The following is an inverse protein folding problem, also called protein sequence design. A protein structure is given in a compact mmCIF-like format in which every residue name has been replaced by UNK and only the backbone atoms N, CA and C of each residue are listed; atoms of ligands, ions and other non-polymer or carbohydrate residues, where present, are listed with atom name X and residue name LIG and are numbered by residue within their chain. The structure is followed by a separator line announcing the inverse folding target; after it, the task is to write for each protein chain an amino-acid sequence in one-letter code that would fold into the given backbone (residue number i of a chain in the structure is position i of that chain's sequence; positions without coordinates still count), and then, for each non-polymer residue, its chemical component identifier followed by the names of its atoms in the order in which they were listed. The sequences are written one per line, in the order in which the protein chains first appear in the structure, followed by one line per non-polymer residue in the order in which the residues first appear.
data_IF_176927052225
#
_entry.id   IF_176927052225
#
_cell.length_a   1.000
_cell.length_b   1.000
_cell.length_c   1.000
_cell.angle_alpha   90.00
_cell.angle_beta   90.00
_cell.angle_gamma   90.00
#
_symmetry.space_group_name_H-M   'P 1'
#
loop_
_entity.id
_entity.type
_entity.pdbx_description
1 polymer ?
#
# COMPACT_ATOMS: atom_id res chain seq x y z
N UNK A 1 16.20 -15.32 -68.57
CA UNK A 1 17.14 -14.80 -68.79
C UNK A 1 17.69 -14.04 -67.82
N UNK A 2 18.55 -14.11 -66.87
CA UNK A 2 18.67 -13.90 -65.15
C UNK A 2 19.63 -12.94 -65.17
N UNK A 3 19.77 -11.47 -65.18
CA UNK A 3 20.87 -10.95 -64.75
C UNK A 3 21.24 -10.40 -63.58
N UNK A 4 22.43 -11.16 -62.89
CA UNK A 4 22.70 -11.04 -61.68
C UNK A 4 23.77 -9.68 -61.50
N UNK A 5 23.57 -9.12 -61.08
CA UNK A 5 24.54 -7.88 -60.21
C UNK A 5 25.37 -7.67 -59.06
N UNK A 6 26.52 -7.73 -59.81
CA UNK A 6 27.70 -8.41 -58.46
C UNK A 6 27.52 -6.80 -57.81
N UNK A 7 27.45 -6.38 -56.19
CA UNK A 7 27.85 -5.77 -55.75
C UNK A 7 29.95 -6.06 -55.00
N UNK A 8 29.91 -4.61 -54.82
CA UNK A 8 32.08 -4.96 -55.00
C UNK A 8 31.82 -4.71 -53.41
N UNK A 9 32.72 -5.48 -52.70
CA UNK A 9 33.06 -5.30 -51.86
C UNK A 9 34.01 -3.97 -51.49
N UNK A 10 34.06 -3.71 -50.46
CA UNK A 10 34.71 -2.48 -49.70
C UNK A 10 35.49 -3.17 -48.81
N UNK A 11 37.36 -2.92 -49.11
CA UNK A 11 38.21 -3.38 -47.95
C UNK A 11 38.26 -2.10 -46.80
N UNK A 12 38.10 -2.28 -45.68
CA UNK A 12 38.75 -1.56 -44.98
C UNK A 12 39.89 -1.73 -44.36
N UNK A 13 40.58 -0.89 -44.60
CA UNK A 13 42.32 -1.18 -43.77
C UNK A 13 42.28 -0.39 -42.22
N UNK A 14 42.81 -1.50 -41.70
CA UNK A 14 42.93 -1.37 -39.91
C UNK A 14 43.93 -0.65 -39.72
N UNK A 15 44.10 0.83 -39.23
CA UNK A 15 45.64 1.32 -39.07
C UNK A 15 45.79 0.97 -37.68
N UNK A 16 46.32 0.06 -37.39
CA UNK A 16 47.01 -0.12 -35.40
C UNK A 16 47.34 1.10 -34.89
N UNK A 17 47.50 1.80 -34.18
CA UNK A 17 48.02 2.80 -33.14
C UNK A 17 47.91 2.26 -32.05
N UNK A 18 49.40 2.07 -31.45
CA UNK A 18 49.62 1.31 -30.19
C UNK A 18 49.95 2.76 -29.67
N UNK A 19 49.08 2.91 -28.14
CA UNK A 19 49.24 3.54 -26.83
C UNK A 19 48.81 3.00 -25.78
N UNK A 20 49.25 2.25 -25.75
CA UNK A 20 49.04 1.52 -23.80
C UNK A 20 49.34 2.64 -22.57
N UNK A 21 48.12 3.68 -22.20
CA UNK A 21 48.36 3.84 -20.48
C UNK A 21 47.50 2.95 -20.13
N UNK A 22 47.90 2.85 -18.47
CA UNK A 22 47.36 1.84 -18.18
C UNK A 22 45.81 2.76 -17.38
N UNK A 23 44.85 2.18 -17.41
CA UNK A 23 43.69 2.63 -16.85
C UNK A 23 43.48 2.30 -15.32
N UNK A 24 43.66 3.52 -14.55
CA UNK A 24 43.75 3.46 -12.78
C UNK A 24 42.40 2.80 -12.66
N UNK A 25 42.39 1.50 -11.88
CA UNK A 25 41.37 0.92 -11.52
C UNK A 25 40.75 1.99 -10.62
N UNK A 26 39.18 2.45 -10.52
CA UNK A 26 38.42 2.74 -9.99
C UNK A 26 37.97 1.86 -9.14
N UNK A 27 37.94 1.73 -7.73
CA UNK A 27 37.56 1.42 -6.49
C UNK A 27 35.67 1.34 -6.67
N UNK A 28 35.13 -0.04 -6.80
CA UNK A 28 34.28 0.15 -6.76
C UNK A 28 33.53 0.82 -5.92
N UNK A 29 32.46 2.08 -6.11
CA UNK A 29 31.76 2.75 -4.89
C UNK A 29 31.28 2.19 -4.30
N UNK A 30 30.82 2.43 -3.27
CA UNK A 30 30.38 2.12 -1.72
C UNK A 30 29.52 2.09 -2.17
N UNK A 31 28.04 1.54 -2.17
CA UNK A 31 26.46 1.60 -2.08
C UNK A 31 26.49 2.55 -1.36
N UNK A 32 24.83 3.54 -1.64
CA UNK A 32 24.13 4.55 -0.68
C UNK A 32 23.92 3.81 0.47
N UNK A 33 24.29 4.51 1.79
CA UNK A 33 23.23 3.55 2.69
C UNK A 33 21.67 3.98 2.82
N UNK A 34 21.58 2.43 3.05
CA UNK A 34 19.85 2.38 2.86
C UNK A 34 19.33 3.95 3.66
N UNK A 35 18.33 4.30 2.58
CA UNK A 35 17.28 5.14 3.25
C UNK A 35 16.72 4.72 4.59
N UNK A 36 16.69 5.88 5.62
CA UNK A 36 16.15 5.41 6.65
C UNK A 36 14.57 4.76 6.94
N UNK A 37 14.49 3.61 6.99
CA UNK A 37 13.37 2.38 7.28
C UNK A 37 12.08 3.28 7.67
N UNK A 38 11.11 2.80 7.50
CA UNK A 38 9.64 3.45 7.98
C UNK A 38 10.34 3.37 9.64
N UNK A 39 10.50 3.92 10.04
CA UNK A 39 10.72 4.10 12.29
C UNK A 39 8.86 4.30 12.21
N UNK A 40 8.53 2.91 12.79
CA UNK A 40 6.84 2.67 12.86
C UNK A 40 6.28 3.89 13.45
N UNK A 41 5.68 4.07 11.89
CA UNK A 41 4.96 5.56 12.15
C UNK A 41 4.31 6.51 13.04
N UNK A 42 3.79 5.52 14.49
CA UNK A 42 3.09 5.47 15.80
C UNK A 42 3.64 5.34 16.91
N UNK A 43 5.12 6.09 16.55
CA UNK A 43 4.92 7.01 18.09
C UNK A 43 4.27 7.16 18.69
N UNK A 44 3.11 6.71 19.06
CA UNK A 44 1.99 7.52 19.75
C UNK A 44 2.76 8.59 20.03
N UNK A 45 2.53 9.97 19.86
CA UNK A 45 2.30 11.14 20.97
C UNK A 45 2.22 11.07 22.13
N UNK A 46 2.95 11.02 23.20
CA UNK A 46 3.04 11.03 24.46
C UNK A 46 2.68 12.47 24.51
N UNK A 47 1.55 12.58 25.68
CA UNK A 47 0.61 14.00 25.74
C UNK A 47 1.95 14.86 26.67
N UNK A 48 2.39 15.54 26.49
CA UNK A 48 3.31 16.44 27.35
C UNK A 48 2.52 16.77 28.85
N UNK A 49 3.34 16.21 29.70
CA UNK A 49 2.64 16.58 31.44
C UNK A 49 2.19 18.18 31.35
N UNK A 50 1.06 18.37 31.43
CA UNK A 50 0.02 19.98 31.72
C UNK A 50 0.77 19.85 33.25
N UNK A 51 1.92 21.19 33.30
CA UNK A 51 2.01 21.61 34.15
C UNK A 51 0.54 22.84 34.98
N UNK A 52 0.07 22.03 35.70
CA UNK A 52 -1.25 22.33 36.97
C UNK A 52 -0.67 23.50 37.79
N UNK A 53 -0.28 24.73 37.67
CA UNK A 53 -0.22 25.87 38.48
C UNK A 53 -0.57 26.56 38.46
N UNK A 54 -1.65 27.12 38.91
CA UNK A 54 -2.63 28.19 38.89
C UNK A 54 -3.91 28.25 39.13
N UNK A 55 -4.47 28.45 40.66
CA UNK A 55 -5.73 28.62 41.17
C UNK A 55 -6.19 30.15 40.80
N UNK A 56 -7.32 30.11 40.24
CA UNK A 56 -8.16 31.01 39.78
C UNK A 56 -9.48 30.66 39.64
N UNK A 57 -10.23 31.43 40.93
CA UNK A 57 -11.66 30.89 41.25
C UNK A 57 -12.38 32.16 40.91
N UNK A 58 -12.93 31.83 39.61
CA UNK A 58 -14.16 32.97 38.82
C UNK A 58 -15.50 31.96 39.04
N UNK A 59 -16.72 32.47 39.68
CA UNK A 59 -17.83 31.73 39.40
C UNK A 59 -18.66 31.91 37.87
N UNK A 60 -19.28 31.06 36.97
CA UNK A 60 -19.55 32.11 36.06
C UNK A 60 -20.91 30.62 36.17
N UNK A 61 -21.81 31.35 35.42
CA UNK A 61 -23.63 30.85 34.80
C UNK A 61 -23.72 29.66 34.41
N UNK A 62 -24.40 28.34 34.99
CA UNK A 62 -24.92 27.92 34.20
C UNK A 62 -25.78 28.02 33.05
N UNK A 63 -24.97 27.67 31.72
CA UNK A 63 -26.02 27.32 30.61
C UNK A 63 -26.41 25.89 30.27
N UNK A 64 -27.64 25.56 29.97
CA UNK A 64 -28.09 24.85 30.04
C UNK A 64 -27.57 23.65 28.88
N UNK A 65 -27.24 22.03 29.59
CA UNK A 65 -26.18 21.27 28.82
C UNK A 65 -27.41 20.71 27.89
N UNK A 66 -26.94 20.89 26.34
CA UNK A 66 -27.07 19.96 24.96
C UNK A 66 -26.96 18.88 25.23
N UNK A 67 -27.76 17.74 25.35
CA UNK A 67 -27.92 16.30 25.29
C UNK A 67 -27.52 15.93 23.82
N UNK A 68 -26.28 15.86 24.17
CA UNK A 68 -25.56 14.79 23.08
C UNK A 68 -26.00 13.26 22.72
N UNK A 69 -26.80 13.35 22.56
CA UNK A 69 -27.33 11.93 22.09
C UNK A 69 -26.08 11.09 21.83
N UNK A 70 -26.41 9.84 22.82
CA UNK A 70 -25.05 8.74 22.85
C UNK A 70 -25.04 8.07 21.37
N UNK A 71 -24.33 7.58 20.77
CA UNK A 71 -24.33 6.75 19.39
C UNK A 71 -25.39 5.72 19.81
N UNK A 72 -25.96 4.71 18.65
CA UNK A 72 -26.58 4.05 19.17
C UNK A 72 -25.64 3.14 19.45
N UNK A 73 -25.73 2.34 21.02
CA UNK A 73 -26.09 0.99 21.07
C UNK A 73 -25.78 -0.33 20.13
N UNK A 74 -25.46 -0.45 19.02
CA UNK A 74 -25.97 -2.04 18.36
C UNK A 74 -25.43 -2.97 19.02
N UNK A 75 -26.43 -3.20 19.58
CA UNK A 75 -25.81 -5.26 20.44
C UNK A 75 -25.98 -6.19 19.59
N UNK A 76 -25.56 -5.68 18.13
CA UNK A 76 -25.13 -7.07 16.93
C UNK A 76 -23.57 -7.34 17.08
N UNK A 77 -22.90 -8.33 17.63
CA UNK A 77 -21.92 -8.33 17.23
C UNK A 77 -21.65 -8.02 15.57
N UNK A 78 -20.56 -6.74 15.24
CA UNK A 78 -20.34 -6.64 13.98
C UNK A 78 -20.09 -7.89 13.09
N UNK A 79 -20.45 -8.32 11.83
CA UNK A 79 -19.40 -9.29 11.15
C UNK A 79 -18.50 -9.11 11.17
N UNK A 80 -18.13 -10.43 11.40
CA UNK A 80 -16.31 -10.56 11.27
C UNK A 80 -15.31 -11.36 10.47
N UNK A 81 -14.44 -11.09 9.80
CA UNK A 81 -14.03 -11.49 8.88
C UNK A 81 -12.91 -12.56 8.81
N UNK A 82 -12.12 -12.94 8.06
CA UNK A 82 -11.58 -14.00 8.14
C UNK A 82 -10.41 -13.50 9.72
N UNK A 83 -9.96 -14.96 9.90
CA UNK A 83 -8.81 -14.98 10.91
C UNK A 83 -7.38 -14.07 10.64
N UNK A 84 -6.89 -12.89 11.07
CA UNK A 84 -5.57 -12.68 10.81
C UNK A 84 -5.04 -13.94 11.23
N UNK A 85 -4.36 -14.70 10.36
CA UNK A 85 -3.04 -15.83 11.19
C UNK A 85 -1.85 -15.38 10.76
N UNK A 86 -1.38 -16.55 11.84
CA UNK A 86 0.29 -15.92 11.97
C UNK A 86 0.71 -15.17 13.13
N UNK A 87 -0.24 -14.19 13.67
CA UNK A 87 -0.46 -13.06 14.47
C UNK A 87 0.88 -13.65 15.72
N UNK A 88 0.58 -14.40 16.21
CA UNK A 88 1.37 -15.37 17.44
C UNK A 88 2.89 -15.91 17.09
N UNK A 89 2.89 -16.16 15.64
CA UNK A 89 4.35 -16.65 15.25
C UNK A 89 5.12 -15.32 14.73
N UNK A 90 5.16 -13.92 15.38
CA UNK A 90 6.05 -12.99 14.86
C UNK A 90 5.72 -12.22 13.67
N UNK A 91 4.26 -12.52 12.69
CA UNK A 91 4.08 -11.38 11.85
C UNK A 91 3.17 -10.52 12.09
N UNK A 92 3.10 -9.55 11.53
CA UNK A 92 2.20 -8.27 11.25
C UNK A 92 1.93 -8.25 10.22
N UNK A 93 0.45 -8.12 10.18
CA UNK A 93 -0.32 -8.02 8.85
C UNK A 93 -0.19 -6.32 8.30
N UNK A 94 -0.52 -6.04 7.29
CA UNK A 94 0.10 -5.44 6.63
C UNK A 94 -1.03 -4.72 5.40
N UNK A 95 -0.93 -5.17 3.83
CA UNK A 95 -1.53 -5.09 2.96
C UNK A 95 -2.93 -6.12 2.86
N UNK A 96 -3.59 -5.77 2.54
CA UNK A 96 -4.90 -6.77 2.28
C UNK A 96 -5.14 -6.43 0.99
N UNK A 97 -5.67 -7.55 0.01
CA UNK A 97 -6.15 -7.53 -1.89
C UNK A 97 -7.78 -8.49 -1.45
N UNK A 98 -8.21 -8.18 -2.58
CA UNK A 98 -9.36 -9.49 -2.98
C UNK A 98 -9.42 -9.78 -4.32
N UNK A 99 -9.06 -11.25 -4.67
CA UNK A 99 -9.46 -12.27 -5.36
C UNK A 99 -10.44 -12.29 -5.70
N UNK A 100 -11.68 -11.62 -6.72
CA UNK A 100 -12.58 -11.43 -6.90
C UNK A 100 -13.29 -13.08 -7.67
N UNK A 101 -12.33 -13.51 -8.88
CA UNK A 101 -12.41 -14.47 -9.54
C UNK A 101 -12.46 -16.09 -8.79
N UNK A 102 -11.50 -16.08 -7.55
CA UNK A 102 -11.49 -17.13 -6.45
C UNK A 102 -11.87 -16.93 -5.73
N UNK A 103 -13.14 -15.85 -5.37
CA UNK A 103 -13.54 -15.54 -4.02
C UNK A 103 -12.45 -15.66 -2.64
N UNK A 104 -10.80 -15.26 -3.27
CA UNK A 104 -10.36 -15.41 -1.59
C UNK A 104 -9.49 -13.92 -1.68
N UNK A 105 -9.14 -13.69 -0.41
CA UNK A 105 -8.63 -12.72 0.67
C UNK A 105 -6.95 -13.15 0.52
N UNK A 106 -6.30 -12.20 0.34
CA UNK A 106 -4.73 -11.69 0.38
C UNK A 106 -4.47 -11.17 1.38
N UNK A 107 -3.80 -11.43 2.13
CA UNK A 107 -3.26 -10.62 3.21
C UNK A 107 -1.26 -10.94 3.20
N UNK A 108 -0.97 -9.41 2.73
CA UNK A 108 0.45 -9.30 3.21
C UNK A 108 0.84 -9.16 5.09
N UNK A 109 2.22 -10.00 5.16
CA UNK A 109 2.69 -10.01 6.51
C UNK A 109 4.19 -9.59 6.38
N UNK A 110 4.85 -8.77 7.24
CA UNK A 110 6.27 -8.68 7.15
C UNK A 110 6.48 -8.78 9.24
N UNK A 111 7.81 -9.67 8.56
CA UNK A 111 8.42 -9.91 10.21
C UNK A 111 9.44 -8.93 10.68
N UNK A 112 10.23 -9.42 11.83
CA UNK A 112 11.12 -8.37 12.18
C UNK A 112 12.70 -8.68 11.82
N UNK A 113 12.65 -9.94 11.10
CA UNK A 113 13.83 -10.55 10.10
C UNK A 113 13.53 -9.61 8.76
N UNK A 114 12.74 -8.80 8.37
CA UNK A 114 12.11 -8.26 7.29
C UNK A 114 12.16 -9.18 6.15
N UNK A 115 11.01 -10.51 6.56
CA UNK A 115 10.67 -11.46 5.83
C UNK A 115 9.32 -10.71 5.47
N UNK A 116 8.60 -11.29 4.33
CA UNK A 116 7.50 -10.92 3.57
C UNK A 116 6.70 -12.18 3.62
N UNK A 117 5.80 -12.46 4.13
CA UNK A 117 4.86 -13.61 3.69
C UNK A 117 3.75 -13.04 3.26
N UNK A 118 3.32 -14.00 2.31
CA UNK A 118 1.89 -14.20 2.01
C UNK A 118 1.04 -15.11 1.91
N UNK A 119 -0.18 -14.66 2.62
CA UNK A 119 -1.14 -15.76 3.34
C UNK A 119 -2.20 -15.67 2.37
N UNK A 120 -3.01 -16.66 1.54
CA UNK A 120 -4.72 -16.19 0.83
C UNK A 120 -5.30 -17.25 1.62
N UNK A 121 -6.25 -16.71 1.87
CA UNK A 121 -7.85 -17.83 2.97
C UNK A 121 -8.90 -17.27 1.74
N UNK A 122 -9.68 -18.14 1.61
CA UNK A 122 -11.12 -18.38 1.27
C UNK A 122 -11.94 -17.44 2.03
N UNK A 123 -12.19 -16.33 1.15
CA UNK A 123 -13.44 -15.79 1.89
C UNK A 123 -14.36 -15.97 2.76
N UNK A 124 -15.11 -17.06 2.62
CA UNK A 124 -16.15 -17.91 3.27
C UNK A 124 -16.17 -18.50 4.42
N UNK A 125 -15.07 -19.12 4.61
CA UNK A 125 -14.64 -20.25 5.66
C UNK A 125 -13.34 -19.48 6.20
N UNK A 126 -12.83 -18.58 5.74
CA UNK A 126 -11.65 -17.77 6.30
C UNK A 126 -10.16 -18.96 6.05
N UNK A 127 -10.19 -20.35 5.89
CA UNK A 127 -9.59 -21.41 5.54
C UNK A 127 -8.20 -20.61 4.28
N UNK A 128 -7.13 -20.92 5.14
CA UNK A 128 -5.88 -20.51 4.24
C UNK A 128 -5.69 -21.94 3.22
N UNK A 129 -5.69 -21.33 1.65
CA UNK A 129 -5.44 -22.37 0.61
C UNK A 129 -4.55 -22.20 0.19
N UNK A 130 -3.16 -20.67 0.82
CA UNK A 130 -1.93 -20.72 0.54
C UNK A 130 -0.92 -19.76 1.44
N UNK A 131 -0.07 -20.31 1.87
CA UNK A 131 1.05 -19.48 2.51
C UNK A 131 2.28 -19.85 2.15
N UNK A 132 2.96 -18.48 1.49
CA UNK A 132 4.10 -18.53 0.66
C UNK A 132 4.79 -17.20 1.36
N UNK A 133 6.60 -17.51 1.40
CA UNK A 133 7.46 -16.22 1.85
C UNK A 133 7.95 -15.47 0.63
N UNK A 134 7.81 -14.49 0.07
CA UNK A 134 8.12 -13.52 -1.40
C UNK A 134 9.49 -13.33 -1.06
N UNK A 135 10.28 -13.62 -2.28
CA UNK A 135 11.54 -13.42 -2.60
C UNK A 135 11.49 -12.96 -3.97
N UNK A 136 13.12 -12.19 -4.13
CA UNK A 136 13.27 -11.21 -5.35
C UNK A 136 13.27 -11.84 -6.21
N UNK A 137 14.07 -11.31 -7.47
CA UNK A 137 14.29 -11.99 -8.72
C UNK A 137 14.82 -12.83 -9.42
N UNK A 138 15.96 -12.74 -8.41
CA UNK A 138 17.42 -14.31 -8.61
C UNK A 138 16.66 -15.59 -7.98
N UNK A 139 16.32 -16.29 -8.48
CA UNK A 139 16.21 -18.10 -8.03
C UNK A 139 17.28 -18.45 -7.69
N UNK A 140 18.44 -18.07 -8.08
CA UNK A 140 19.76 -18.71 -6.68
C UNK A 140 19.86 -17.72 -5.60
N UNK A 141 19.35 -16.35 -5.69
CA UNK A 141 19.66 -15.91 -4.12
C UNK A 141 18.41 -15.35 -4.48
N UNK A 142 17.41 -15.68 -3.38
CA UNK A 142 15.93 -14.99 -3.42
C UNK A 142 15.76 -14.44 -2.58
N UNK A 143 16.92 -13.91 -1.32
CA UNK A 143 17.13 -13.36 -0.49
C UNK A 143 17.40 -11.76 -0.87
N UNK A 144 18.07 -11.89 -1.91
CA UNK A 144 18.51 -10.50 -2.30
C UNK A 144 17.63 -10.04 -2.91
N UNK A 145 17.30 -8.29 -2.64
CA UNK A 145 15.95 -7.64 -3.48
C UNK A 145 14.96 -8.13 -3.38
N UNK A 146 14.85 -9.00 -2.55
CA UNK A 146 13.23 -9.29 -1.45
C UNK A 146 12.28 -8.07 -0.71
N UNK A 147 11.36 -8.33 -1.29
CA UNK A 147 10.24 -7.42 -0.28
C UNK A 147 10.69 -7.39 1.35
N UNK A 148 10.65 -6.43 1.94
CA UNK A 148 11.57 -6.34 2.97
C UNK A 148 10.00 -5.98 4.31
N UNK A 149 8.70 -5.45 3.17
CA UNK A 149 7.58 -4.62 4.37
C UNK A 149 6.08 -5.09 3.75
N UNK A 150 6.07 -5.47 2.72
CA UNK A 150 4.76 -5.71 1.71
C UNK A 150 3.68 -4.72 2.34
N UNK A 151 3.99 -3.55 2.01
CA UNK A 151 2.68 -3.09 2.87
C UNK A 151 1.34 -2.59 1.90
N UNK A 152 1.60 -2.92 0.98
CA UNK A 152 -0.05 -3.53 -0.39
C UNK A 152 0.44 -4.39 -0.88
N UNK A 153 -0.77 -5.19 -1.09
CA UNK A 153 -1.28 -6.25 -2.20
C UNK A 153 -2.41 -6.57 -2.68
N UNK A 154 -2.07 -6.73 -4.22
CA UNK A 154 -3.25 -6.73 -4.79
C UNK A 154 -3.49 -7.68 -6.07
N UNK A 155 -4.38 -7.68 -6.67
CA UNK A 155 -4.58 -9.06 -7.85
C UNK A 155 -5.37 -8.78 -8.89
N UNK A 156 -4.92 -9.14 -10.00
CA UNK A 156 -6.05 -9.04 -11.03
C UNK A 156 -6.45 -10.56 -11.62
N UNK A 157 -6.15 -11.61 -10.55
CA UNK A 157 -6.48 -13.34 -10.42
C UNK A 157 -5.44 -13.96 -11.37
N UNK A 158 -4.89 -13.54 -11.96
CA UNK A 158 -3.77 -14.11 -13.10
C UNK A 158 -1.69 -13.54 -12.44
N UNK A 159 -1.86 -12.31 -11.74
CA UNK A 159 -1.10 -11.72 -11.41
C UNK A 159 -1.29 -11.33 -10.00
N UNK A 160 -0.24 -10.97 -8.79
CA UNK A 160 -0.05 -10.73 -7.89
C UNK A 160 0.96 -9.96 -7.43
N UNK A 161 0.53 -8.60 -6.83
CA UNK A 161 1.30 -7.85 -6.97
C UNK A 161 1.45 -7.01 -5.48
N UNK A 162 2.83 -6.84 -4.94
CA UNK A 162 3.10 -6.27 -3.60
C UNK A 162 3.74 -4.84 -3.63
N UNK A 163 3.32 -4.07 -3.00
CA UNK A 163 4.42 -2.91 -3.07
C UNK A 163 4.93 -3.00 -1.58
N UNK A 164 6.50 -2.38 -1.97
CA UNK A 164 7.27 -2.64 -0.62
C UNK A 164 7.94 -1.49 -1.28
N UNK A 165 8.45 -0.65 0.21
CA UNK A 165 9.19 0.82 -0.06
C UNK A 165 10.08 1.39 -0.85
N UNK A 166 11.19 0.30 -1.37
CA UNK A 166 11.69 0.44 -2.83
C UNK A 166 11.02 -0.11 -4.22
N UNK A 167 9.97 -0.49 -4.00
CA UNK A 167 9.43 -1.47 -5.48
C UNK A 167 8.49 -1.97 -5.40
N UNK A 168 7.89 -2.03 -6.64
CA UNK A 168 6.81 -2.92 -7.11
C UNK A 168 6.95 -4.13 -7.40
N UNK A 169 6.68 -5.44 -6.63
CA UNK A 169 7.20 -7.15 -7.32
C UNK A 169 5.71 -7.77 -7.73
N UNK A 170 6.08 -8.30 -8.62
CA UNK A 170 5.01 -8.99 -9.40
C UNK A 170 5.26 -10.50 -9.20
N UNK A 171 4.23 -11.16 -8.86
CA UNK A 171 4.36 -12.70 -8.97
C UNK A 171 3.19 -13.19 -9.72
N UNK A 172 3.54 -14.38 -10.48
CA UNK A 172 2.42 -14.85 -11.09
C UNK A 172 1.92 -15.96 -10.25
N UNK A 173 0.47 -15.90 -10.51
CA UNK A 173 -0.16 -17.11 -9.22
C UNK A 173 0.07 -18.37 -9.16
N UNK A 174 0.87 -19.03 -10.54
CA UNK A 174 1.29 -20.08 -10.80
C UNK A 174 2.56 -20.22 -10.07
N UNK A 175 3.34 -19.37 -9.57
CA UNK A 175 5.18 -20.02 -9.04
C UNK A 175 4.92 -19.51 -7.67
N UNK A 176 3.78 -18.59 -7.66
CA UNK A 176 3.37 -18.60 -5.55
C UNK A 176 2.61 -20.16 -5.29
N UNK A 177 1.43 -20.68 -5.91
CA UNK A 177 1.53 -22.46 -5.65
C UNK A 177 2.34 -23.14 -5.82
N UNK A 178 3.31 -22.67 -6.82
CA UNK A 178 3.99 -23.84 -6.89
C UNK A 178 5.33 -23.58 -5.69
N UNK A 179 5.63 -22.41 -5.23
CA UNK A 179 6.34 -21.96 -3.91
C UNK A 179 6.10 -22.36 -2.98
N UNK A 180 4.29 -22.38 -2.88
CA UNK A 180 4.08 -22.78 -1.88
C UNK A 180 3.70 -24.28 -1.21
N UNK A 181 3.51 -24.81 -2.21
CA UNK A 181 3.33 -26.47 -2.48
C UNK A 181 4.77 -27.34 -2.37
N UNK A 182 5.71 -26.49 -2.21
CA UNK A 182 7.45 -27.02 -2.29
C UNK A 182 8.00 -26.44 -1.15
N UNK A 183 7.12 -25.93 -0.41
CA UNK A 183 7.77 -25.01 0.98
C UNK A 183 9.31 -23.69 0.36
N UNK A 184 9.25 -23.44 -0.53
CA UNK A 184 10.24 -22.64 -1.37
C UNK A 184 9.73 -21.19 -1.57
N UNK A 185 10.60 -20.38 -0.95
CA UNK A 185 10.49 -18.57 -1.58
C UNK A 185 9.84 -18.64 -2.79
N UNK A 186 8.72 -17.97 -3.02
CA UNK A 186 8.25 -17.59 -4.40
C UNK A 186 9.10 -16.38 -4.86
N UNK A 187 9.47 -16.75 -6.39
CA UNK A 187 9.85 -15.37 -6.62
C UNK A 187 9.31 -14.54 -7.58
N UNK A 188 9.91 -13.29 -7.62
CA UNK A 188 9.09 -12.27 -8.67
C UNK A 188 9.39 -12.80 -9.48
N UNK A 189 8.31 -12.41 -10.49
CA UNK A 189 8.62 -12.18 -12.11
C UNK A 189 9.20 -10.88 -12.56
N UNK A 190 8.97 -9.43 -11.72
CA UNK A 190 9.58 -8.98 -12.58
C UNK A 190 9.45 -7.68 -10.87
N UNK A 191 10.24 -7.02 -10.64
CA UNK A 191 10.28 -5.87 -9.73
C UNK A 191 10.65 -4.22 -10.12
N UNK A 192 9.72 -3.86 -9.95
CA UNK A 192 9.83 -2.63 -10.86
C UNK A 192 10.57 -1.55 -9.17
N UNK A 193 11.52 -1.13 -9.46
CA UNK A 193 12.24 -0.19 -8.11
C UNK A 193 11.31 0.80 -8.69
N UNK A 194 10.96 1.95 -7.03
CA UNK A 194 10.16 3.26 -6.75
C UNK A 194 10.33 3.73 -8.23
N UNK A 195 9.15 3.97 -8.63
CA UNK A 195 8.75 4.65 -10.22
C UNK A 195 8.80 6.31 -10.17
N UNK A 196 8.99 7.06 -8.51
CA UNK A 196 8.70 8.53 -8.51
C UNK A 196 10.20 8.96 -8.58
N UNK A 197 10.09 9.96 -9.47
CA UNK A 197 11.51 10.40 -9.59
C UNK A 197 12.01 11.25 -8.05
N UNK A 198 12.66 11.18 -7.75
CA UNK A 198 13.11 12.35 -6.66
C UNK A 198 12.88 13.80 -6.78
N UNK A 199 12.71 14.40 -5.85
CA UNK A 199 12.56 15.87 -6.17
C UNK A 199 11.30 16.09 -6.51
N UNK A 200 10.32 15.53 -7.28
CA UNK A 200 9.12 15.73 -7.40
C UNK A 200 8.14 16.59 -6.85
N UNK A 201 8.12 17.55 -6.99
CA UNK A 201 6.80 18.31 -5.76
C UNK A 201 5.58 18.33 -5.72
N UNK A 202 4.51 18.63 -5.06
CA UNK A 202 3.14 18.57 -5.18
C UNK A 202 2.56 20.01 -6.02
N UNK A 203 2.17 19.89 -6.75
CA UNK A 203 1.82 21.14 -7.77
C UNK A 203 0.75 21.70 -6.88
N UNK A 204 0.33 21.91 -5.77
CA UNK A 204 -0.45 22.85 -5.55
C UNK A 204 0.47 23.38 -4.72
N UNK A 205 0.94 22.87 -3.36
CA UNK A 205 1.74 23.13 -2.25
C UNK A 205 3.25 23.43 -2.30
N UNK A 206 3.58 22.72 -3.28
CA UNK A 206 5.11 23.14 -3.46
C UNK A 206 6.43 22.14 -2.93
N UNK A 207 5.42 21.61 -2.01
CA UNK A 207 6.32 20.17 -0.98
C UNK A 207 6.49 19.42 -1.94
N UNK A 208 7.51 18.82 -1.20
CA UNK A 208 8.56 17.59 -2.06
C UNK A 208 7.30 16.09 -1.94
N UNK A 209 7.85 15.79 -2.48
CA UNK A 209 6.55 14.60 -2.38
C UNK A 209 7.66 13.03 -1.78
N UNK A 210 6.62 12.24 -1.39
CA UNK A 210 7.54 11.03 -1.06
C UNK A 210 7.96 10.22 -1.79
N UNK A 211 9.05 9.64 -2.21
CA UNK A 211 9.61 8.30 -3.53
C UNK A 211 9.59 7.20 -2.63
N UNK A 212 7.92 6.44 -2.50
CA UNK A 212 8.01 5.17 -2.01
C UNK A 212 6.72 4.35 -2.74
N UNK A 213 6.80 2.97 -2.16
CA UNK A 213 5.56 2.45 -2.81
C UNK A 213 5.12 1.86 -1.41
N UNK A 214 4.12 2.54 -0.69
CA UNK A 214 3.91 2.08 0.64
C UNK A 214 2.72 1.29 0.51
N UNK A 215 1.76 1.16 -0.11
CA UNK A 215 0.52 0.97 -0.24
C UNK A 215 -0.10 0.40 -1.80
N UNK A 216 -0.40 -0.24 -2.23
CA UNK A 216 -1.12 -0.26 -3.89
C UNK A 216 -3.02 -1.25 -3.88
N UNK A 217 -3.24 -0.99 -5.00
CA UNK A 217 -4.36 -1.31 -5.83
C UNK A 217 -4.02 -1.34 -7.29
N UNK A 218 -4.85 -2.88 -7.61
CA UNK A 218 -4.97 -2.68 -9.55
C UNK A 218 -6.69 -2.59 -9.42
N UNK A 219 -7.18 -2.12 -10.39
CA UNK A 219 -8.18 -2.00 -10.74
C UNK A 219 -8.11 -1.49 -12.99
N UNK A 220 -9.15 -1.77 -13.05
CA UNK A 220 -9.50 -1.80 -14.62
C UNK A 220 -8.23 -1.68 -15.58
N UNK A 221 -7.01 -2.74 -15.09
CA UNK A 221 -5.89 -2.57 -15.58
C UNK A 221 -4.55 -1.35 -15.61
N UNK A 222 -5.05 -0.67 -14.34
CA UNK A 222 -4.24 0.03 -13.75
C UNK A 222 -4.02 -0.52 -12.23
N UNK A 223 -2.44 -0.14 -12.08
CA UNK A 223 -2.18 -0.69 -10.86
C UNK A 223 -2.05 1.03 -10.10
N UNK A 224 -2.44 1.13 -8.63
CA UNK A 224 -2.51 2.68 -8.34
C UNK A 224 -1.33 2.58 -7.13
N UNK A 225 -0.18 3.27 -7.23
CA UNK A 225 0.76 3.05 -6.49
C UNK A 225 0.81 4.73 -4.95
N UNK A 226 0.58 4.70 -4.10
CA UNK A 226 0.85 5.53 -3.09
C UNK A 226 2.32 5.23 -2.34
N UNK A 227 2.40 6.61 -1.75
CA UNK A 227 3.31 6.97 -0.48
C UNK A 227 2.99 7.60 0.87
N UNK A 228 3.41 6.90 1.50
CA UNK A 228 3.09 6.89 2.99
C UNK A 228 4.09 8.42 3.22
N UNK A 229 3.06 9.36 4.01
CA UNK A 229 3.59 10.60 4.38
C UNK A 229 3.57 11.06 6.35
N UNK A 230 4.09 11.21 7.16
CA UNK A 230 4.42 11.45 8.35
C UNK A 230 3.95 13.45 8.54
N UNK A 231 2.71 13.19 9.37
CA UNK A 231 2.60 15.22 9.46
C UNK A 231 3.72 15.69 9.77
N UNK A 232 3.88 16.75 9.36
CA UNK A 232 5.36 18.04 9.53
C UNK A 232 6.84 17.44 9.65
N UNK A 233 6.84 16.29 8.32
CA UNK A 233 8.08 15.85 7.98
C UNK A 233 8.26 16.57 6.68
N UNK A 234 7.49 17.79 6.23
CA UNK A 234 7.78 18.76 4.91
C UNK A 234 7.41 17.82 3.72
N UNK A 235 6.91 17.11 4.15
CA UNK A 235 6.91 15.97 2.91
C UNK A 235 5.35 15.87 2.55
N UNK A 236 5.02 15.60 1.13
CA UNK A 236 3.68 15.10 0.89
C UNK A 236 3.59 13.70 0.38
N UNK A 237 2.56 12.72 0.95
CA UNK A 237 2.06 11.65 0.20
C UNK A 237 1.46 11.91 -1.00
N UNK A 238 1.89 10.75 -2.34
CA UNK A 238 1.44 10.79 -3.52
C UNK A 238 0.97 9.93 -3.87
N UNK A 239 -0.43 9.45 -5.18
CA UNK A 239 -0.59 8.37 -5.45
C UNK A 239 0.17 8.41 -7.19
N UNK A 240 0.45 7.41 -7.30
CA UNK A 240 0.70 7.79 -9.00
C UNK A 240 -0.43 6.25 -9.51
N UNK A 241 -0.38 6.46 -11.03
CA UNK A 241 -1.43 5.38 -11.51
C UNK A 241 -0.37 4.86 -12.88
N UNK A 242 -0.31 3.19 -13.12
CA UNK A 242 0.51 3.15 -14.51
C UNK A 242 -0.53 2.06 -14.55
N UNK A 243 -0.47 1.70 -16.34
CA UNK A 243 -1.04 0.74 -16.84
C UNK A 243 -0.88 -0.78 -16.76
N UNK A 244 -0.93 -1.68 -16.84
CA UNK A 244 -0.53 -2.73 -16.49
C UNK A 244 -0.74 -3.39 -18.53
N UNK A 245 0.19 -4.44 -18.42
CA UNK A 245 0.69 -5.22 -19.60
C UNK A 245 -0.52 -6.76 -19.15
N UNK A 246 -1.25 -6.72 -19.94
CA UNK A 246 -2.34 -7.80 -20.21
C UNK A 246 -1.70 -8.75 -19.69
N UNK A 247 -1.08 -9.04 -21.04
CA UNK A 247 -0.10 -10.34 -20.97
C UNK A 247 0.64 -11.13 -19.96
N UNK A 248 1.78 -9.98 -19.66
CA UNK A 248 2.75 -10.08 -18.49
C UNK A 248 2.40 -10.03 -17.33
N UNK A 249 1.58 -8.91 -16.97
CA UNK A 249 1.28 -8.32 -15.62
C UNK A 249 2.59 -6.97 -14.94
N UNK A 250 2.95 -6.72 -15.82
CA UNK A 250 4.13 -5.79 -15.72
C UNK A 250 3.27 -4.52 -15.75
N UNK A 251 3.95 -3.43 -15.40
CA UNK A 251 3.81 -2.22 -15.14
C UNK A 251 4.38 -1.37 -16.23
N UNK A 252 3.51 -0.29 -17.04
CA UNK A 252 4.60 0.22 -18.28
C UNK A 252 4.74 1.21 -17.88
N UNK A 253 6.29 1.51 -17.37
CA UNK A 253 6.71 2.88 -16.77
C UNK A 253 6.16 4.23 -17.40
N UNK A 254 6.08 3.96 -18.58
CA UNK A 254 6.16 5.07 -19.50
C UNK A 254 4.65 5.34 -19.22
N UNK A 255 3.77 4.77 -18.84
CA UNK A 255 2.14 5.07 -19.06
C UNK A 255 2.31 5.97 -17.62
N UNK A 256 2.85 6.03 -16.90
CA UNK A 256 3.36 6.84 -15.44
C UNK A 256 1.92 8.43 -15.50
N UNK A 257 0.87 8.72 -14.58
CA UNK A 257 -0.19 9.33 -14.71
C UNK A 257 -0.21 9.55 -12.72
N UNK A 258 -0.57 11.01 -12.94
CA UNK A 258 -0.41 11.50 -11.52
C UNK A 258 0.81 12.87 -11.17
N UNK A 259 0.73 13.24 -10.10
CA UNK A 259 1.03 12.62 -8.78
C UNK A 259 -0.34 13.08 -8.49
N UNK A 260 -1.11 12.43 -7.83
CA UNK A 260 -2.14 13.11 -7.20
C UNK A 260 -1.68 12.54 -5.39
N UNK A 261 -1.59 14.14 -4.47
CA UNK A 261 -1.75 14.10 -3.31
C UNK A 261 -2.22 13.41 -2.36
N UNK A 262 -1.63 12.11 -1.78
CA UNK A 262 -2.12 11.56 -0.86
C UNK A 262 -2.45 11.93 0.30
N UNK A 263 -3.65 11.76 1.41
CA UNK A 263 -3.77 11.71 2.75
C UNK A 263 -2.42 12.19 3.66
N UNK A 264 -2.10 12.79 4.53
CA UNK A 264 -0.86 12.60 5.53
C UNK A 264 -1.18 11.15 6.49
N UNK A 265 -0.40 10.40 6.66
CA UNK A 265 -0.79 8.91 7.34
C UNK A 265 -1.28 7.74 6.55
N UNK A 266 -1.70 7.99 5.13
CA UNK A 266 -2.59 7.06 4.49
C UNK A 266 -1.29 5.87 4.73
N UNK A 267 -2.18 4.52 5.16
CA UNK A 267 -1.87 3.06 5.21
C UNK A 267 -2.29 2.23 4.37
N UNK A 268 -2.99 2.64 3.86
CA UNK A 268 -3.73 1.64 2.75
C UNK A 268 -4.66 2.05 1.77
N UNK A 269 -5.03 1.68 0.76
CA UNK A 269 -5.74 2.52 -0.19
C UNK A 269 -6.34 1.55 -1.05
N UNK A 270 -7.67 1.98 -1.45
CA UNK A 270 -8.74 1.14 -2.78
C UNK A 270 -8.94 2.13 -3.43
N UNK A 271 -9.61 1.36 -4.27
CA UNK A 271 -9.99 1.92 -5.67
C UNK A 271 -11.76 1.89 -5.99
N UNK A 272 -12.70 3.29 -6.18
CA UNK A 272 -13.72 2.99 -6.01
C UNK A 272 -14.51 3.33 -7.30
N UNK A 273 -15.88 3.44 -7.65
CA UNK A 273 -15.98 4.51 -8.81
C UNK A 273 -15.95 5.57 -8.79
N UNK A 274 -14.67 6.32 -9.63
CA UNK A 274 -13.92 7.53 -10.00
C UNK A 274 -13.70 8.45 -8.15
N UNK A 275 -12.99 7.53 -7.49
CA UNK A 275 -12.42 7.83 -6.30
C UNK A 275 -11.11 6.91 -5.67
N UNK A 276 -10.65 7.03 -4.72
CA UNK A 276 -9.69 6.61 -3.57
C UNK A 276 -10.22 6.69 -2.51
N UNK A 277 -10.44 5.53 -1.81
CA UNK A 277 -10.50 5.41 0.21
C UNK A 277 -9.61 4.81 0.42
N UNK A 278 -8.76 5.70 1.44
CA UNK A 278 -7.48 5.56 1.90
C UNK A 278 -8.10 5.18 3.57
N UNK A 279 -7.34 3.86 4.07
CA UNK A 279 -7.04 3.99 5.59
C UNK A 279 -5.88 5.29 6.34
N UNK A 280 -6.44 5.70 7.59
CA UNK A 280 -5.15 6.33 7.62
C UNK A 280 -4.91 6.25 9.16
N UNK A 281 -3.50 6.66 9.97
CA UNK A 281 -3.18 6.49 11.09
C UNK A 281 -3.90 6.95 11.95
N UNK A 282 -4.49 8.09 11.64
CA UNK A 282 -5.65 8.93 12.54
C UNK A 282 -6.72 8.27 12.47
N UNK A 283 -7.32 7.39 12.14
CA UNK A 283 -8.50 6.42 12.02
C UNK A 283 -9.24 7.31 11.10
N UNK A 284 -9.36 7.40 10.52
CA UNK A 284 -9.95 8.22 9.26
C UNK A 284 -9.81 6.64 7.70
N UNK A 285 -11.55 6.91 7.63
CA UNK A 285 -11.49 6.73 6.17
C UNK A 285 -11.81 7.87 4.80
N UNK A 286 -10.75 8.10 4.30
CA UNK A 286 -10.51 9.15 3.45
C UNK A 286 -11.08 8.99 2.14
N UNK A 287 -12.17 9.55 1.74
CA UNK A 287 -13.13 9.50 0.43
C UNK A 287 -12.41 10.41 -0.12
N UNK A 288 -11.79 10.38 -1.33
CA UNK A 288 -10.96 11.15 -2.43
C UNK A 288 -11.41 11.06 -3.73
N UNK A 289 -12.46 11.86 -4.43
CA UNK A 289 -12.37 11.86 -5.80
C UNK A 289 -11.96 12.08 -6.92
N UNK A 290 -11.66 11.51 -7.70
CA UNK A 290 -10.30 11.91 -8.86
C UNK A 290 -11.04 12.36 -10.52
N UNK A 291 -10.63 12.54 -11.03
CA UNK A 291 -10.74 12.37 -12.61
C UNK A 291 -9.74 12.12 -13.50
N UNK A 292 -10.29 11.00 -14.47
CA UNK A 292 -8.85 10.03 -15.15
C UNK A 292 -9.11 9.91 -15.95
N UNK A 293 -8.33 10.14 -17.26
CA UNK A 293 -8.63 9.71 -18.55
C UNK A 293 -7.44 8.49 -19.25
N UNK A 294 -7.24 8.84 -20.95
CA UNK A 294 -6.31 8.07 -21.34
C UNK A 294 -4.90 9.04 -20.47
N UNK A 295 -4.82 10.12 -20.40
CA UNK A 295 -3.66 10.74 -20.56
C UNK A 295 -3.47 11.70 -18.89
N UNK A 296 -4.49 11.66 -18.12
CA UNK A 296 -4.61 12.39 -17.21
C UNK A 296 -5.07 11.36 -15.80
N UNK A 297 -4.13 11.42 -14.81
CA UNK A 297 -4.87 11.37 -13.29
C UNK A 297 -4.65 12.37 -12.17
N UNK A 298 -6.00 13.31 -11.78
CA UNK A 298 -6.09 14.68 -10.96
C UNK A 298 -7.04 14.66 -10.31
N UNK A 299 -6.89 15.29 -8.93
CA UNK A 299 -7.69 15.24 -7.79
C UNK A 299 -7.42 16.59 -7.53
N UNK A 300 -8.70 17.42 -6.42
CA UNK A 300 -8.92 18.32 -6.02
C UNK A 300 -8.80 18.05 -4.35
N UNK A 301 -7.48 18.42 -3.35
CA UNK A 301 -7.59 17.82 -2.26
C UNK A 301 -8.51 18.70 -1.52
N UNK A 302 -8.98 19.55 -1.54
CA UNK A 302 -10.01 20.03 -0.90
C UNK A 302 -11.38 19.25 -1.25
N UNK A 303 -11.94 18.54 -1.73
CA UNK A 303 -13.01 17.64 -1.82
C UNK A 303 -12.39 16.21 -1.25
N UNK A 304 -11.73 16.54 -0.37
CA UNK A 304 -11.88 15.25 0.62
C UNK A 304 -12.48 15.04 1.59
N UNK A 305 -12.86 14.24 1.97
CA UNK A 305 -13.61 14.08 3.15
C UNK A 305 -14.02 12.61 4.14
N UNK A 306 -13.61 12.55 5.43
CA UNK A 306 -13.74 11.27 6.44
C UNK A 306 -14.90 11.30 6.27
N UNK A 307 -15.17 9.65 5.97
CA UNK A 307 -16.41 8.90 5.96
C UNK A 307 -16.31 8.09 6.96
N UNK A 308 -15.77 7.75 7.97
CA UNK A 308 -14.68 6.41 9.16
C UNK A 308 -16.56 6.44 9.81
N UNK A 309 -17.36 7.75 9.65
CA UNK A 309 -18.15 7.36 11.17
C UNK A 309 -17.85 6.89 12.65
N UNK A 310 -16.10 7.04 12.49
CA UNK A 310 -15.58 6.90 14.15
C UNK A 310 -15.59 5.61 14.00
N UNK A 311 -15.54 4.35 12.96
CA UNK A 311 -15.42 2.85 12.59
C UNK A 311 -14.19 2.18 12.29
N UNK A 312 -13.45 3.30 12.20
CA UNK A 312 -11.84 2.64 12.02
C UNK A 312 -11.58 2.72 13.30
N UNK A 313 -10.23 1.91 13.63
CA UNK A 313 -9.56 1.59 14.65
C UNK A 313 -8.16 2.42 14.26
N UNK A 314 -7.27 2.23 15.80
CA UNK A 314 -6.01 2.31 15.03
C UNK A 314 -5.03 1.52 14.61
N UNK A 315 -4.47 1.68 13.94
CA UNK A 315 -3.59 0.81 13.29
C UNK A 315 -3.79 0.30 11.80
N UNK A 316 -4.87 0.58 11.47
CA UNK A 316 -5.19 0.39 10.45
C UNK A 316 -4.71 0.12 9.13
N UNK A 317 -4.87 -0.49 8.03
CA UNK A 317 -3.73 -0.68 7.27
C UNK A 317 -4.71 -1.03 5.61
N UNK A 318 -4.20 -2.30 5.60
CA UNK A 318 -5.02 -2.54 3.90
C UNK A 318 -6.34 -2.07 4.28
N UNK A 319 -7.23 -2.13 2.73
CA UNK A 319 -8.71 -2.28 2.88
C UNK A 319 -9.08 -2.25 1.40
N UNK A 320 -10.54 -3.17 1.34
CA UNK A 320 -11.22 -3.47 0.05
C UNK A 320 -12.55 -3.27 0.47
N UNK A 321 -13.06 -2.60 -0.85
CA UNK A 321 -14.80 -3.10 -0.38
C UNK A 321 -15.00 -4.40 -1.57
N UNK A 322 -15.90 -5.13 -0.67
CA UNK A 322 -16.28 -6.53 -0.55
C UNK A 322 -17.82 -6.79 -0.14
N UNK A 323 -18.57 -7.23 -1.64
CA UNK A 323 -19.70 -7.68 -1.16
C UNK A 323 -20.79 -6.74 0.09
N UNK A 324 -20.97 -5.50 -0.30
CA UNK A 324 -21.52 -3.76 0.36
C UNK A 324 -20.93 -3.88 1.83
N UNK A 325 -19.54 -4.12 1.69
CA UNK A 325 -18.67 -3.81 2.78
C UNK A 325 -17.49 -3.45 3.18
N UNK A 326 -16.69 -2.72 3.84
CA UNK A 326 -15.52 -2.46 4.13
C UNK A 326 -15.45 -3.38 4.50
N UNK A 327 -13.65 -3.66 4.45
CA UNK A 327 -12.89 -4.76 4.65
C UNK A 327 -11.47 -4.23 5.27
N UNK A 328 -11.12 -4.32 6.55
CA UNK A 328 -9.94 -3.78 7.08
C UNK A 328 -9.17 -4.64 8.10
N UNK A 329 -7.55 -4.36 7.56
CA UNK A 329 -6.92 -5.35 8.04
C UNK A 329 -6.01 -4.54 9.30
N UNK A 330 -5.69 -4.76 10.30
CA UNK A 330 -5.18 -4.13 11.42
C UNK A 330 -3.83 -4.69 12.04
N UNK A 331 -2.45 -3.55 12.34
CA UNK A 331 -1.31 -4.47 12.95
C UNK A 331 -1.88 -4.73 14.27
N UNK A 332 -3.08 -4.29 15.13
CA UNK A 332 -3.27 -4.26 16.56
C UNK A 332 -2.98 -5.73 17.10
N UNK A 333 -3.42 -5.96 16.22
CA UNK A 333 -3.73 -7.76 16.98
C UNK A 333 -1.85 -8.58 17.39
N UNK A 334 -0.90 -8.35 16.46
CA UNK A 334 0.12 -8.96 16.40
C UNK A 334 1.00 -8.46 17.47
N UNK A 335 1.88 -9.45 17.94
CA UNK A 335 2.83 -9.41 19.41
C UNK A 335 3.56 -7.76 19.42
N UNK A 336 3.98 -7.06 18.21
CA UNK A 336 4.38 -6.06 18.18
C UNK A 336 3.73 -4.97 18.71
N UNK A 337 2.58 -4.85 18.39
CA UNK A 337 1.74 -4.20 18.33
C UNK A 337 0.52 -3.77 19.81
N UNK A 338 0.02 -5.38 19.93
CA UNK A 338 -1.17 -5.55 20.61
C UNK A 338 -0.52 -4.88 22.13
N UNK A 339 0.52 -4.72 22.82
CA UNK A 339 0.92 -4.42 24.27
C UNK A 339 0.79 -1.98 23.81
N UNK A 340 1.03 -1.77 22.71
CA UNK A 340 1.10 -0.58 22.47
C UNK A 340 0.11 0.14 22.56
N UNK A 341 -1.43 -0.73 22.19
CA UNK A 341 -2.59 -0.67 21.55
C UNK A 341 -3.15 0.34 23.19
N UNK A 342 -3.87 1.52 23.07
CA UNK A 342 -4.36 2.15 24.28
C UNK A 342 -5.89 1.05 24.78
N UNK A 343 -5.67 0.56 26.04
CA UNK A 343 -6.56 0.23 26.68
C UNK A 343 -8.16 0.42 26.36
N UNK A 344 -8.54 1.66 25.50
CA UNK A 344 -9.73 1.32 25.28
C UNK A 344 -10.09 0.73 23.99
N UNK A 345 -9.27 0.68 23.16
CA UNK A 345 -9.48 -0.47 22.10
C UNK A 345 -8.93 -1.88 22.44
N UNK A 346 -9.59 -3.26 21.74
CA UNK A 346 -9.07 -4.40 21.80
C UNK A 346 -8.39 -4.53 20.62
N UNK A 347 -7.08 -5.45 20.68
CA UNK A 347 -6.20 -6.17 19.48
C UNK A 347 -7.23 -6.48 18.27
N UNK A 348 -7.37 -6.25 17.19
CA UNK A 348 -8.20 -6.79 15.98
C UNK A 348 -7.26 -8.31 15.08
N UNK A 349 -7.78 -9.32 15.88
CA UNK A 349 -7.31 -11.05 15.32
C UNK A 349 -8.39 -10.61 13.67
N UNK A 350 -8.92 -10.18 13.40
CA UNK A 350 -9.93 -10.37 12.81
C UNK A 350 -9.62 -9.65 11.52
N UNK A 351 -10.15 -9.39 10.36
CA UNK A 351 -10.38 -8.58 9.24
C UNK A 351 -11.79 -7.99 9.90
N UNK A 352 -11.43 -6.77 10.17
CA UNK A 352 -12.90 -5.84 10.52
C UNK A 352 -13.65 -5.86 9.04
N UNK A 353 -15.26 -6.52 9.11
CA UNK A 353 -16.30 -5.79 8.21
C UNK A 353 -17.04 -4.61 8.74
N UNK A 354 -17.32 -3.86 7.58
CA UNK A 354 -17.71 -2.64 8.24
C UNK A 354 -18.78 -2.55 6.99
N UNK A 355 -20.33 -2.61 7.55
CA UNK A 355 -21.33 -2.14 6.30
C UNK A 355 -21.18 -0.72 5.87
N UNK A 356 -21.55 -0.92 3.87
CA UNK A 356 -21.09 0.36 3.76
C UNK A 356 -22.08 1.06 4.26
N UNK A 357 -23.48 0.95 4.52
CA UNK A 357 -24.37 1.86 5.49
C UNK A 357 -24.22 2.45 6.70
N UNK A 358 -22.99 1.95 7.08
CA UNK A 358 -22.85 2.25 8.91
C UNK A 358 -21.40 3.55 8.34
N UNK A 359 -21.37 4.03 7.41
CA UNK A 359 -20.54 4.68 7.15
C UNK A 359 -20.77 6.17 6.56
N UNK A 360 -20.48 7.45 6.75
CA UNK A 360 -20.81 8.57 6.61
C UNK A 360 -20.91 9.19 5.30
N UNK A 361 -21.47 8.11 3.98
CA UNK A 361 -21.46 8.14 3.22
C UNK A 361 -22.17 9.66 2.64
N UNK A 362 -22.85 10.02 3.59
CA UNK A 362 -23.81 11.45 2.97
C UNK A 362 -22.80 12.57 3.39
N UNK A 363 -21.89 12.60 3.52
CA UNK A 363 -20.81 13.84 4.11
C UNK A 363 -19.54 13.66 2.57
N UNK A 364 -19.53 12.06 1.79
CA UNK A 364 -18.95 12.60 0.70
C UNK A 364 -20.06 12.62 -0.82
N UNK A 365 -21.49 12.94 -0.53
CA UNK A 365 -22.57 12.65 -1.15
C UNK A 365 -23.10 11.77 -2.32
N UNK A 366 -22.03 10.45 -1.78
CA UNK A 366 -22.33 9.32 -2.43
C UNK A 366 -23.00 8.13 -2.00
N UNK A 367 -23.81 7.35 -2.62
CA UNK A 367 -24.10 5.79 -1.86
C UNK A 367 -23.45 4.88 -2.30
N UNK A 368 -23.95 3.48 -1.39
CA UNK A 368 -23.21 2.27 -1.59
C UNK A 368 -23.20 1.75 -2.83
N UNK A 369 -23.99 2.05 -3.86
CA UNK A 369 -23.73 1.46 -4.80
C UNK A 369 -22.61 1.96 -5.79
N UNK A 370 -22.05 3.25 -5.32
CA UNK A 370 -21.02 3.79 -5.92
C UNK A 370 -19.73 3.54 -5.70
N UNK A 371 -19.73 3.10 -4.44
CA UNK A 371 -18.73 2.20 -3.42
C UNK A 371 -18.16 0.94 -4.14
N UNK A 372 -19.39 0.45 -4.50
CA UNK A 372 -18.86 -1.41 -5.30
C UNK A 372 -18.35 -1.21 -6.45
N UNK A 373 -18.73 -0.26 -6.99
CA UNK A 373 -18.27 -0.18 -8.69
C UNK A 373 -17.24 -0.69 -9.25
#
# INVERSE_FOLDING_TARGET
MLLITSIPRRVVTTTQTDATKPLATEAPATPPAPAPYFQDGLEAARPSPVNLTGLGTKSAVAEPASVASAPPSSSGSAPVGPELLHLDAGWTPQGQGYDAKRDEVLTTYYSDEHDVLLSVQDKGSGSESLQVQLGGLDPKHPEEGKPTHGGGVSTDGEFVYVSDTRGIYVYTREELERAAKTGTVAQASQVMEVPFPEGVKDPATGMDLVSAGSYMTVKDGYAYIGSYSKDGDGKAGAVWRYKLDEETGSLIEDSRQGPIRAPDRAQGMTVVDGALLFTTGDQKLVYQPFEASADSFTANIDNRVDISNGLIDPYAQGVNIIDGELWVTYESGSEKYRDKLNPKYEPREHIQRIPLEDLDLAAACVTPEQLEG
#
